data_IF_834633281344
#
_entry.id   IF_834633281344
#
_cell.length_a   1.000
_cell.length_b   1.000
_cell.length_c   1.000
_cell.angle_alpha   90.00
_cell.angle_beta   90.00
_cell.angle_gamma   90.00
#
_symmetry.space_group_name_H-M   'P 1'
#
loop_
_entity.id
_entity.type
_entity.pdbx_description
1 polymer ?
#
# COMPACT_ATOMS: atom_id res chain seq x y z
N UNK A 1 -16.88 15.17 13.66
CA UNK A 1 -16.62 16.21 12.52
C UNK A 1 -17.69 15.46 11.29
N UNK A 2 -18.21 16.25 11.10
CA UNK A 2 -18.98 15.18 9.74
C UNK A 2 -17.85 15.16 8.83
N UNK A 3 -18.99 13.44 7.94
CA UNK A 3 -17.98 12.81 6.96
C UNK A 3 -17.59 13.94 5.91
N UNK A 4 -18.29 15.18 5.71
CA UNK A 4 -17.99 16.03 4.85
C UNK A 4 -16.63 17.16 5.17
N UNK A 5 -16.44 17.40 6.51
CA UNK A 5 -15.42 18.18 7.23
C UNK A 5 -14.30 17.90 7.25
N UNK A 6 -14.03 16.28 7.16
CA UNK A 6 -13.35 15.53 6.80
C UNK A 6 -12.71 15.38 5.78
N UNK A 7 -13.71 15.25 4.74
CA UNK A 7 -12.85 14.86 3.28
C UNK A 7 -12.26 16.62 2.94
N UNK A 8 -13.27 17.30 3.38
CA UNK A 8 -12.47 19.17 2.84
C UNK A 8 -11.30 19.43 3.84
N UNK A 9 -11.10 18.56 4.73
CA UNK A 9 -9.64 19.37 5.32
C UNK A 9 -8.75 18.09 4.65
N UNK A 10 -9.19 16.59 4.20
CA UNK A 10 -7.91 15.89 3.55
C UNK A 10 -7.74 16.42 2.09
N UNK A 11 -8.71 16.82 1.30
CA UNK A 11 -8.56 17.66 0.34
C UNK A 11 -7.49 18.61 -0.07
N UNK A 12 -7.63 19.31 1.01
CA UNK A 12 -6.67 20.63 1.40
C UNK A 12 -5.07 20.61 1.97
N UNK A 13 -5.21 19.54 2.95
CA UNK A 13 -3.49 18.95 2.97
C UNK A 13 -3.00 18.07 1.52
N UNK A 14 -4.22 17.47 0.59
CA UNK A 14 -3.50 16.80 -0.63
C UNK A 14 -2.99 17.92 -1.51
N UNK A 15 -4.08 19.47 -1.68
CA UNK A 15 -3.58 20.21 -2.45
C UNK A 15 -2.02 20.29 -2.31
N UNK A 16 -1.59 20.38 -1.22
CA UNK A 16 -0.39 21.41 -0.41
C UNK A 16 0.65 20.16 -0.91
N UNK A 17 0.21 18.78 -1.07
CA UNK A 17 1.37 17.54 -1.76
C UNK A 17 2.21 18.17 -3.26
N UNK A 18 1.50 18.58 -4.14
CA UNK A 18 2.08 18.61 -5.17
C UNK A 18 2.44 20.07 -5.61
N UNK A 19 3.62 20.34 -5.28
CA UNK A 19 4.48 21.70 -5.77
C UNK A 19 4.25 22.24 -7.10
N UNK A 20 5.17 21.32 -7.73
CA UNK A 20 4.88 21.64 -9.45
C UNK A 20 3.62 21.63 -10.26
N UNK A 21 3.27 22.18 -11.53
CA UNK A 21 1.66 22.15 -11.83
C UNK A 21 0.78 21.38 -10.34
N UNK A 22 1.10 21.73 -9.11
CA UNK A 22 -0.40 21.28 -8.59
C UNK A 22 -1.76 21.43 -8.91
N UNK A 23 -2.36 21.98 -9.58
CA UNK A 23 -3.69 22.59 -9.49
C UNK A 23 -4.05 21.44 -11.04
N UNK A 24 -2.79 21.29 -12.05
CA UNK A 24 -3.32 20.29 -13.04
C UNK A 24 -3.41 18.74 -11.97
N UNK A 25 -2.04 18.44 -11.29
CA UNK A 25 -2.29 17.01 -10.68
C UNK A 25 -3.44 17.14 -9.69
N UNK A 26 -3.74 17.73 -9.09
CA UNK A 26 -4.90 17.73 -8.01
C UNK A 26 -6.22 17.07 -9.02
N UNK A 27 -6.50 18.06 -10.32
CA UNK A 27 -7.75 18.35 -11.24
C UNK A 27 -8.01 16.52 -11.87
N UNK A 28 -6.29 16.21 -12.34
CA UNK A 28 -6.50 14.95 -12.82
C UNK A 28 -6.64 13.70 -11.31
N UNK A 29 -6.08 14.01 -10.35
CA UNK A 29 -6.59 13.06 -9.28
C UNK A 29 -8.78 13.61 -9.04
N UNK A 30 -9.35 14.59 -8.92
CA UNK A 30 -10.38 14.35 -9.39
C UNK A 30 -10.97 14.06 -10.04
N UNK A 31 -10.41 14.06 -11.53
CA UNK A 31 -10.94 13.74 -13.07
C UNK A 31 -10.84 11.90 -13.21
N UNK A 32 -9.81 11.29 -12.38
CA UNK A 32 -9.71 9.88 -12.38
C UNK A 32 -10.74 9.49 -11.09
N UNK A 33 -10.69 10.33 -9.90
CA UNK A 33 -12.01 9.48 -8.82
C UNK A 33 -13.43 9.72 -9.15
N UNK A 34 -13.53 10.39 -9.89
CA UNK A 34 -14.99 10.56 -11.14
C UNK A 34 -15.22 9.82 -11.78
N UNK A 35 -14.42 9.31 -12.53
CA UNK A 35 -14.26 8.27 -13.73
C UNK A 35 -15.06 7.39 -13.39
N UNK A 36 -16.29 6.53 -14.08
CA UNK A 36 -16.76 5.05 -13.59
C UNK A 36 -15.78 3.91 -14.50
N UNK A 37 -14.90 3.47 -13.30
CA UNK A 37 -14.56 2.42 -13.76
C UNK A 37 -13.00 2.96 -13.86
N UNK A 38 -11.51 1.66 -14.95
CA UNK A 38 -10.53 1.94 -15.35
C UNK A 38 -10.28 3.27 -16.19
N UNK A 39 -9.45 4.32 -16.29
CA UNK A 39 -8.62 5.02 -16.91
C UNK A 39 -7.78 4.43 -18.02
N UNK A 40 -8.30 4.28 -19.14
CA UNK A 40 -7.30 3.60 -19.82
C UNK A 40 -6.44 4.25 -20.77
N UNK A 41 -6.45 5.26 -20.33
CA UNK A 41 -5.06 6.39 -20.90
C UNK A 41 -4.94 7.68 -20.08
N UNK A 42 -4.40 7.93 -20.03
CA UNK A 42 -4.03 9.97 -19.58
C UNK A 42 -5.41 10.74 -19.90
N UNK A 43 -5.86 10.67 -21.49
CA UNK A 43 -6.56 11.31 -22.11
C UNK A 43 -8.25 10.48 -21.49
N UNK A 44 -7.95 10.03 -21.19
CA UNK A 44 -9.48 9.66 -20.42
C UNK A 44 -9.98 10.74 -19.28
N UNK A 45 -9.24 10.35 -18.28
CA UNK A 45 -10.08 11.55 -17.33
C UNK A 45 -9.64 12.73 -17.76
N UNK A 46 -9.07 13.36 -18.78
CA UNK A 46 -9.24 14.61 -19.26
C UNK A 46 -10.74 15.44 -19.87
N UNK A 47 -11.52 13.85 -19.74
CA UNK A 47 -12.94 14.00 -20.36
C UNK A 47 -14.07 14.28 -19.55
N UNK A 48 -13.20 14.01 -18.07
CA UNK A 48 -14.25 14.54 -16.74
C UNK A 48 -14.67 15.70 -16.89
N UNK A 49 -16.16 16.20 -16.51
CA UNK A 49 -15.94 17.26 -15.96
C UNK A 49 -15.27 18.46 -14.83
N UNK A 50 -14.92 17.91 -13.88
CA UNK A 50 -13.52 18.11 -12.98
C UNK A 50 -12.23 18.58 -13.26
N UNK A 51 -12.29 18.03 -14.88
CA UNK A 51 -10.89 18.22 -15.50
C UNK A 51 -11.18 19.57 -16.24
N UNK A 52 -10.96 20.94 -15.30
CA UNK A 52 -11.13 21.87 -16.33
C UNK A 52 -10.24 22.48 -17.53
N UNK A 53 -8.67 21.86 -17.83
CA UNK A 53 -7.76 22.57 -18.42
C UNK A 53 -7.87 21.87 -20.31
N UNK A 54 -7.14 21.94 -20.39
CA UNK A 54 -7.13 21.10 -22.16
C UNK A 54 -6.21 19.53 -21.69
N UNK A 55 -6.55 18.81 -22.40
CA UNK A 55 -5.68 17.52 -22.28
C UNK A 55 -4.20 17.42 -22.53
N UNK A 56 -3.54 18.60 -22.83
CA UNK A 56 -1.90 18.82 -22.80
C UNK A 56 -1.63 19.31 -21.61
N UNK A 57 -2.36 19.70 -21.14
CA UNK A 57 -1.96 20.21 -19.10
C UNK A 57 -1.55 18.96 -18.86
N UNK A 58 -2.52 17.94 -18.69
CA UNK A 58 -2.67 16.73 -17.97
C UNK A 58 -1.47 15.74 -18.34
N UNK A 59 -0.83 16.01 -19.94
CA UNK A 59 0.13 15.35 -19.96
C UNK A 59 1.49 16.31 -19.77
N UNK A 60 1.47 17.49 -19.70
CA UNK A 60 2.31 18.37 -18.90
C UNK A 60 2.87 18.35 -17.32
N UNK A 61 1.58 17.77 -16.98
CA UNK A 61 1.66 17.90 -15.56
C UNK A 61 2.05 16.39 -15.08
N UNK A 62 1.44 15.40 -15.80
CA UNK A 62 2.32 14.33 -15.26
C UNK A 62 4.11 14.00 -15.93
N UNK A 63 4.70 15.04 -16.99
CA UNK A 63 5.87 15.07 -17.45
C UNK A 63 6.76 15.97 -16.96
N UNK A 64 5.76 17.03 -15.96
CA UNK A 64 6.74 18.13 -15.52
C UNK A 64 6.18 18.52 -13.83
N UNK A 65 5.60 17.77 -13.70
CA UNK A 65 4.55 17.60 -11.90
C UNK A 65 5.72 17.45 -11.08
N UNK A 66 5.37 17.89 -10.06
CA UNK A 66 6.27 17.29 -8.67
C UNK A 66 5.15 17.30 -7.86
N UNK A 67 5.11 16.23 -6.87
CA UNK A 67 4.25 15.66 -5.73
C UNK A 67 5.68 15.50 -4.93
N UNK A 68 5.11 15.81 -3.31
CA UNK A 68 6.08 15.47 -2.47
C UNK A 68 5.66 14.14 -1.73
N UNK A 69 5.87 13.62 -2.23
CA UNK A 69 6.18 11.68 -1.78
C UNK A 69 5.90 11.77 -0.77
N UNK A 70 6.86 12.67 0.66
CA UNK A 70 6.87 12.14 1.68
C UNK A 70 5.75 13.15 2.60
N UNK A 71 5.85 14.21 1.84
CA UNK A 71 3.69 15.15 2.76
C UNK A 71 3.01 13.82 2.36
N UNK A 72 2.88 12.98 1.15
CA UNK A 72 1.49 12.67 0.86
C UNK A 72 1.51 11.20 1.51
N UNK A 73 2.85 10.69 2.17
CA UNK A 73 2.88 9.45 2.46
C UNK A 73 2.29 9.84 4.24
N UNK A 74 3.20 10.92 4.67
CA UNK A 74 2.58 11.34 5.78
C UNK A 74 0.86 11.46 6.33
N UNK A 75 0.34 12.06 4.69
CA UNK A 75 -0.92 12.67 4.63
C UNK A 75 -1.70 11.10 4.95
N UNK A 76 -1.33 10.17 4.34
CA UNK A 76 -2.41 9.05 3.72
C UNK A 76 -1.99 8.06 5.27
N UNK A 77 -0.85 7.86 5.52
CA UNK A 77 -0.46 7.36 7.23
C UNK A 77 -1.37 7.62 8.45
N UNK A 78 -1.77 9.04 8.39
CA UNK A 78 -2.11 9.73 9.68
C UNK A 78 -3.75 9.47 9.05
N UNK A 79 -4.24 9.27 7.96
CA UNK A 79 -5.41 10.47 7.66
C UNK A 79 -6.61 8.90 7.97
N UNK A 80 -7.51 8.94 9.41
CA UNK A 80 -7.98 7.93 9.73
C UNK A 80 -9.20 7.13 8.57
N UNK A 81 -8.97 5.78 8.77
CA UNK A 81 -10.28 4.69 8.09
C UNK A 81 -11.32 4.76 9.08
N UNK A 82 -12.66 5.24 8.19
CA UNK A 82 -13.88 5.24 9.44
C UNK A 82 -14.28 3.59 8.95
N UNK A 83 -14.77 3.64 11.06
CA UNK A 83 -15.02 2.52 11.80
C UNK A 83 -13.77 1.76 11.82
N UNK A 84 -12.66 1.91 12.05
CA UNK A 84 -11.38 1.16 12.72
C UNK A 84 -11.21 2.19 14.20
N UNK A 85 -11.64 3.16 14.55
CA UNK A 85 -11.22 3.78 15.75
C UNK A 85 -11.01 2.79 16.66
N UNK A 86 -9.83 2.95 17.65
CA UNK A 86 -9.50 2.00 18.55
C UNK A 86 -8.85 0.55 18.43
N UNK A 87 -9.11 0.39 17.04
CA UNK A 87 -8.26 -1.09 16.47
C UNK A 87 -7.34 -1.07 16.53
N UNK A 88 -6.77 -2.23 16.73
CA UNK A 88 -5.38 -2.29 15.93
C UNK A 88 -4.99 -2.46 14.52
N UNK A 89 -4.15 -1.27 14.22
CA UNK A 89 -4.12 -0.78 12.52
C UNK A 89 -3.41 -2.06 12.20
N UNK A 90 -4.41 -2.64 10.82
CA UNK A 90 -3.13 -4.04 10.19
C UNK A 90 -2.99 -3.59 8.79
N UNK A 91 -2.08 -3.56 8.21
CA UNK A 91 -1.79 -2.99 7.20
C UNK A 91 -0.95 -4.83 6.67
N UNK A 92 -1.71 -4.61 4.91
CA UNK A 92 -0.82 -5.58 4.22
C UNK A 92 0.20 -5.01 3.38
N UNK A 93 0.98 -6.10 2.91
CA UNK A 93 2.10 -5.67 2.73
C UNK A 93 2.46 -6.57 1.26
N UNK A 94 2.11 -6.60 0.10
CA UNK A 94 2.11 -6.90 -1.04
C UNK A 94 3.04 -6.42 -2.25
N UNK A 95 3.54 -7.01 -3.32
CA UNK A 95 4.17 -7.03 -4.79
C UNK A 95 3.47 -6.88 -5.97
N UNK A 96 3.04 -6.15 -6.57
CA UNK A 96 2.75 -5.79 -7.71
C UNK A 96 3.06 -5.69 -9.05
N UNK A 97 3.12 -6.42 -10.29
CA UNK A 97 3.59 -6.23 -11.23
C UNK A 97 3.47 -5.38 -12.12
N UNK A 98 3.84 -4.54 -12.55
CA UNK A 98 3.36 -4.03 -14.06
C UNK A 98 3.94 -4.10 -15.12
N UNK A 99 3.41 -4.96 -16.10
CA UNK A 99 3.85 -5.42 -17.21
C UNK A 99 4.24 -4.71 -17.99
N UNK A 100 5.54 -3.95 -18.42
CA UNK A 100 5.90 -3.30 -19.67
C UNK A 100 6.48 -3.86 -20.93
N UNK A 101 6.26 -4.65 -21.30
CA UNK A 101 6.90 -5.66 -22.35
C UNK A 101 7.37 -4.91 -23.77
N UNK A 102 6.51 -4.12 -24.14
CA UNK A 102 6.65 -2.92 -25.19
C UNK A 102 7.37 -1.65 -24.86
N UNK A 103 7.46 -1.23 -23.37
CA UNK A 103 8.86 -0.21 -23.15
C UNK A 103 10.25 -0.93 -23.15
N UNK A 104 10.95 -1.08 -24.25
CA UNK A 104 12.34 -1.59 -24.62
C UNK A 104 13.40 -0.48 -23.40
N UNK A 105 13.32 0.44 -24.01
CA UNK A 105 13.82 1.41 -23.61
C UNK A 105 14.19 1.76 -22.03
N UNK A 106 12.93 1.67 -21.69
CA UNK A 106 12.69 1.67 -19.96
C UNK A 106 13.74 1.58 -19.15
N UNK A 107 14.14 2.52 -17.87
CA UNK A 107 15.40 2.15 -17.15
C UNK A 107 14.66 1.04 -16.09
N UNK A 108 15.86 0.08 -15.48
CA UNK A 108 15.44 -0.92 -14.76
C UNK A 108 14.39 -1.68 -15.03
N UNK A 109 14.11 -2.28 -15.55
CA UNK A 109 12.94 -3.20 -16.08
C UNK A 109 13.75 -4.44 -15.91
N UNK A 110 12.71 -5.13 -15.08
CA UNK A 110 12.79 -6.01 -14.42
C UNK A 110 12.39 -7.56 -15.53
N UNK A 111 12.21 -9.09 -15.31
CA UNK A 111 11.67 -10.08 -15.73
C UNK A 111 10.74 -10.86 -14.50
N UNK A 112 9.55 -10.80 -14.13
CA UNK A 112 9.42 -11.25 -13.16
C UNK A 112 7.97 -12.36 -13.77
N UNK A 113 7.25 -13.08 -12.66
CA UNK A 113 6.23 -14.27 -12.60
C UNK A 113 5.07 -13.33 -12.81
N UNK A 114 3.95 -13.63 -13.92
CA UNK A 114 2.94 -12.65 -14.01
C UNK A 114 1.13 -13.78 -14.05
N UNK A 115 0.96 -13.96 -13.28
CA UNK A 115 -0.27 -14.75 -12.95
C UNK A 115 -1.69 -14.30 -13.84
N UNK A 116 -1.36 -12.98 -14.37
CA UNK A 116 -2.83 -13.16 -15.30
C UNK A 116 -2.80 -13.49 -16.52
N UNK A 117 -3.91 -14.75 -16.79
CA UNK A 117 -4.11 -15.06 -18.29
C UNK A 117 -4.90 -14.49 -19.41
N UNK A 118 -5.21 -12.94 -18.88
CA UNK A 118 -5.73 -12.12 -19.90
C UNK A 118 -4.67 -11.12 -20.87
N UNK A 119 -4.15 -11.09 -21.40
CA UNK A 119 -4.07 -9.98 -22.63
C UNK A 119 -2.65 -9.63 -23.40
N UNK A 120 -1.81 -10.31 -22.78
CA UNK A 120 -0.17 -10.90 -23.37
C UNK A 120 0.04 -12.04 -23.82
N UNK A 121 -0.60 -12.34 -24.64
CA UNK A 121 -0.49 -13.84 -25.51
C UNK A 121 0.05 -15.05 -24.79
N UNK A 122 -0.14 -15.69 -25.22
CA UNK A 122 0.07 -17.29 -25.34
C UNK A 122 0.85 -17.59 -24.07
N UNK A 123 1.08 -17.84 -22.97
CA UNK A 123 1.57 -18.72 -22.02
C UNK A 123 2.71 -18.60 -21.75
N UNK A 124 3.08 -17.12 -21.80
CA UNK A 124 4.27 -16.36 -20.90
C UNK A 124 4.55 -16.30 -19.60
N UNK A 125 4.65 -16.72 -18.74
CA UNK A 125 4.60 -16.99 -17.14
C UNK A 125 5.78 -15.70 -16.92
N UNK A 126 6.44 -15.30 -17.52
CA UNK A 126 7.73 -14.41 -17.35
C UNK A 126 7.27 -13.10 -17.79
N UNK A 127 7.49 -11.53 -17.36
CA UNK A 127 7.03 -10.71 -18.21
C UNK A 127 8.03 -9.69 -17.87
N UNK A 128 8.33 -9.00 -19.20
CA UNK A 128 9.29 -7.81 -18.69
C UNK A 128 8.39 -6.81 -18.14
N UNK A 129 8.90 -5.83 -16.88
CA UNK A 129 7.88 -5.00 -16.58
C UNK A 129 8.90 -4.10 -15.00
N UNK A 130 7.79 -3.71 -14.15
CA UNK A 130 8.38 -2.85 -13.29
C UNK A 130 7.33 -3.88 -11.80
N UNK A 131 8.13 -3.74 -10.73
CA UNK A 131 7.78 -4.23 -9.58
C UNK A 131 7.33 -3.37 -8.55
N UNK A 132 6.42 -2.50 -7.99
CA UNK A 132 6.22 -2.09 -7.26
C UNK A 132 5.38 -2.80 -5.91
N UNK A 133 6.09 -2.31 -4.76
CA UNK A 133 5.43 -2.85 -3.53
C UNK A 133 4.41 -1.98 -2.70
N UNK A 134 3.51 -2.31 -2.28
CA UNK A 134 2.35 -1.39 -1.78
C UNK A 134 2.45 -2.16 -0.30
N UNK A 135 1.98 -0.58 0.61
CA UNK A 135 1.64 -1.00 2.17
C UNK A 135 0.20 -0.53 2.01
N UNK A 136 -0.50 -0.84 2.71
CA UNK A 136 -1.95 -0.81 2.79
C UNK A 136 -2.97 -1.01 3.80
N UNK A 137 -3.51 0.14 4.35
CA UNK A 137 -4.10 -0.43 5.72
C UNK A 137 -5.75 -1.24 5.19
N UNK A 138 -5.61 -1.89 6.18
CA UNK A 138 -6.99 -3.02 5.83
C UNK A 138 -8.38 -2.54 6.98
N UNK A 139 -9.61 -2.47 6.30
CA UNK A 139 -10.54 -2.36 7.26
C UNK A 139 -11.59 -3.85 7.01
N UNK A 140 -11.36 -4.09 8.52
CA UNK A 140 -12.80 -5.32 8.26
C UNK A 140 -14.10 -4.87 8.66
N UNK A 141 -14.52 -3.92 8.40
CA UNK A 141 -15.57 -3.76 8.62
C UNK A 141 -16.49 -4.67 7.34
N UNK A 142 -17.68 -4.59 6.95
CA UNK A 142 -18.07 -5.20 5.81
C UNK A 142 -17.84 -5.03 4.21
N UNK A 143 -16.91 -3.69 3.80
CA UNK A 143 -16.56 -3.43 2.55
C UNK A 143 -15.24 -4.07 2.63
N UNK A 144 -14.77 -4.53 1.63
CA UNK A 144 -13.25 -4.97 1.00
C UNK A 144 -12.59 -3.45 0.57
N UNK A 145 -12.68 -2.63 1.25
CA UNK A 145 -12.30 -1.17 0.82
C UNK A 145 -10.59 -1.21 1.82
N UNK A 146 -9.68 -1.13 0.93
CA UNK A 146 -8.16 -1.24 1.55
C UNK A 146 -7.48 0.63 1.14
N UNK A 147 -6.72 0.87 2.15
CA UNK A 147 -6.75 2.79 2.18
C UNK A 147 -4.47 2.58 1.91
N UNK A 148 -4.20 2.18 0.32
CA UNK A 148 -2.58 2.35 0.17
C UNK A 148 -2.48 3.85 0.98
N UNK A 149 -0.91 3.10 1.78
CA UNK A 149 -0.34 4.14 2.69
C UNK A 149 1.25 4.53 2.13
N UNK A 150 1.64 3.64 1.51
CA UNK A 150 2.89 3.75 0.74
C UNK A 150 3.19 2.52 -0.40
N UNK A 151 3.56 3.14 -1.46
CA UNK A 151 3.97 2.52 -2.46
C UNK A 151 5.81 2.65 -2.91
N UNK A 152 6.02 1.89 -3.04
CA UNK A 152 8.11 1.52 -3.46
C UNK A 152 8.06 0.73 -4.27
N UNK A 153 9.02 1.23 -5.25
CA UNK A 153 9.51 0.72 -6.56
C UNK A 153 10.79 -0.52 -5.96
N UNK A 154 10.31 -1.94 -6.28
CA UNK A 154 11.17 -2.85 -6.17
C UNK A 154 11.80 -2.53 -7.52
N UNK A 155 13.62 -2.16 -7.50
CA UNK A 155 14.49 -2.13 -8.60
C UNK A 155 14.88 -4.14 -8.33
N UNK A 156 15.29 -4.54 -9.96
CA UNK A 156 15.58 -5.49 -10.15
C UNK A 156 16.80 -6.57 -9.03
N UNK A 157 17.90 -5.50 -8.63
CA UNK A 157 19.04 -5.66 -7.88
C UNK A 157 18.41 -5.86 -6.25
N UNK A 158 17.63 -5.40 -6.19
CA UNK A 158 17.03 -5.18 -4.37
C UNK A 158 15.79 -6.31 -3.78
N UNK A 159 16.38 -6.89 -2.97
CA UNK A 159 15.60 -7.91 -1.99
C UNK A 159 14.35 -7.27 -1.67
N UNK A 160 13.08 -7.77 -2.18
CA UNK A 160 11.44 -7.18 -1.89
C UNK A 160 11.21 -7.23 -0.64
N UNK A 161 12.38 -8.63 0.53
CA UNK A 161 11.95 -8.61 1.82
C UNK A 161 12.95 -7.14 3.04
N UNK A 162 13.57 -7.01 2.50
CA UNK A 162 14.82 -5.77 2.56
C UNK A 162 13.42 -4.26 2.51
N UNK A 163 13.64 -4.17 0.95
CA UNK A 163 12.23 -2.65 0.57
C UNK A 163 11.36 -2.89 1.69
N UNK A 164 10.51 -4.53 1.91
CA UNK A 164 9.01 -4.70 2.93
C UNK A 164 9.71 -4.11 4.21
N UNK A 165 10.49 -4.52 4.62
CA UNK A 165 10.75 -4.11 5.94
C UNK A 165 11.64 -2.55 6.14
N UNK A 166 12.21 -2.43 4.86
CA UNK A 166 12.42 -0.42 4.82
C UNK A 166 10.71 0.29 5.52
N UNK A 167 10.17 0.00 4.37
CA UNK A 167 8.78 0.39 4.14
C UNK A 167 7.86 0.62 5.70
N UNK A 168 7.77 -0.23 6.20
CA UNK A 168 7.55 -0.73 7.49
C UNK A 168 8.09 -0.04 8.65
N UNK A 169 9.27 0.06 8.51
CA UNK A 169 10.16 0.89 9.79
C UNK A 169 9.63 2.55 9.29
N UNK A 170 9.90 2.97 8.30
CA UNK A 170 9.22 4.08 7.72
C UNK A 170 8.28 4.35 8.19
N UNK A 171 7.16 3.68 8.31
CA UNK A 171 5.95 3.75 8.07
C UNK A 171 5.29 4.45 9.78
N UNK A 172 6.27 3.23 10.59
CA UNK A 172 6.12 3.27 11.77
C UNK A 172 6.55 4.68 12.52
N UNK A 173 7.07 5.20 12.10
CA UNK A 173 7.85 7.06 12.35
C UNK A 173 7.19 7.55 11.81
N UNK A 174 6.34 7.32 11.10
CA UNK A 174 4.87 8.23 11.05
C UNK A 174 3.49 8.22 11.71
N UNK A 175 3.55 7.55 11.97
CA UNK A 175 2.48 6.89 12.73
C UNK A 175 2.14 7.93 14.19
N UNK A 176 1.34 8.25 14.55
CA UNK A 176 1.04 8.63 15.69
C UNK A 176 1.63 7.93 17.37
N UNK A 177 2.25 8.90 17.98
CA UNK A 177 2.74 8.01 19.85
C UNK A 177 1.35 7.78 20.65
N UNK A 178 1.36 6.86 20.58
CA UNK A 178 0.15 6.08 21.60
C UNK A 178 -0.45 5.48 20.71
N UNK A 179 -0.94 4.83 19.44
CA UNK A 179 -1.39 4.17 18.96
C UNK A 179 -1.06 2.82 18.98
N UNK A 180 -2.01 1.72 18.78
CA UNK A 180 -2.33 0.45 19.17
C UNK A 180 -0.68 0.10 18.28
N UNK A 181 -0.40 -0.62 18.86
CA UNK A 181 0.89 -1.77 17.67
C UNK A 181 0.30 -2.42 16.98
N UNK A 182 0.90 -2.05 15.29
CA UNK A 182 0.23 -2.50 13.93
C UNK A 182 0.63 -3.54 13.91
N UNK A 183 0.00 -4.35 13.08
CA UNK A 183 0.47 -5.59 12.29
C UNK A 183 0.24 -5.52 11.04
N UNK A 184 1.34 -6.48 10.33
CA UNK A 184 2.01 -6.33 9.16
C UNK A 184 1.16 -7.67 8.78
N UNK A 185 0.90 -8.54 7.78
CA UNK A 185 0.06 -9.28 6.94
C UNK A 185 1.33 -9.11 5.97
N UNK A 186 1.89 -10.61 5.27
CA UNK A 186 2.27 -10.83 4.28
C UNK A 186 1.99 -11.85 4.10
N UNK A 187 2.30 -12.00 2.42
CA UNK A 187 1.84 -13.65 1.54
C UNK A 187 2.86 -14.31 1.93
N UNK A 188 2.80 -15.09 1.09
CA UNK A 188 3.45 -16.68 0.76
C UNK A 188 4.84 -16.73 0.07
N UNK A 189 5.18 -15.40 -0.56
CA UNK A 189 6.24 -14.78 -1.14
C UNK A 189 6.99 -14.24 -0.71
N UNK A 190 7.13 -13.73 0.70
CA UNK A 190 8.02 -13.26 1.76
C UNK A 190 8.65 -14.47 2.31
N UNK A 191 10.02 -13.59 3.21
CA UNK A 191 11.03 -14.70 3.74
C UNK A 191 10.54 -14.21 5.26
N UNK A 192 10.24 -15.22 6.75
CA UNK A 192 9.57 -14.84 7.61
C UNK A 192 10.59 -14.40 8.81
N UNK A 193 12.32 -15.18 8.06
CA UNK A 193 13.37 -15.28 9.20
C UNK A 193 14.18 -14.01 8.53
N UNK A 194 13.95 -13.58 7.35
CA UNK A 194 14.44 -12.32 7.17
C UNK A 194 13.56 -11.26 7.27
N UNK A 195 12.36 -10.91 7.07
CA UNK A 195 11.48 -10.34 7.93
C UNK A 195 11.48 -9.87 9.65
N UNK A 196 12.05 -11.15 9.96
CA UNK A 196 11.86 -10.91 11.58
C UNK A 196 13.33 -10.42 11.98
N UNK A 197 14.39 -10.74 11.04
CA UNK A 197 15.68 -10.25 11.51
C UNK A 197 15.56 -8.44 11.00
N UNK A 198 15.37 -7.92 9.52
CA UNK A 198 14.92 -6.73 9.30
C UNK A 198 14.34 -5.77 10.31
N UNK A 199 13.05 -6.31 11.21
CA UNK A 199 12.55 -5.47 12.02
C UNK A 199 12.38 -6.04 13.39
N UNK A 200 13.79 -6.89 13.76
CA UNK A 200 14.01 -6.68 14.80
C UNK A 200 13.97 -5.34 15.86
N UNK A 201 13.54 -5.60 17.32
CA UNK A 201 13.43 -4.17 17.62
C UNK A 201 12.19 -3.31 17.24
N UNK A 202 11.74 -3.30 16.11
CA UNK A 202 10.69 -2.38 15.85
C UNK A 202 9.61 -2.72 16.19
N UNK A 203 8.72 -1.95 16.57
CA UNK A 203 7.07 -1.43 17.74
C UNK A 203 6.12 -2.19 16.92
N UNK A 204 5.91 -3.71 16.01
CA UNK A 204 4.96 -4.24 15.27
C UNK A 204 5.55 -5.21 15.90
N UNK A 205 3.92 -5.74 14.96
CA UNK A 205 3.62 -7.43 15.04
C UNK A 205 3.89 -8.13 13.49
N UNK A 206 4.25 -8.99 13.32
CA UNK A 206 4.52 -9.65 11.57
C UNK A 206 3.23 -10.70 11.28
N UNK A 207 2.54 -11.24 10.66
CA UNK A 207 2.05 -12.28 10.03
C UNK A 207 2.75 -12.79 8.55
N UNK A 208 3.29 -13.43 8.72
CA UNK A 208 3.61 -14.26 7.09
C UNK A 208 2.64 -15.80 6.76
N UNK A 209 2.07 -15.62 5.82
CA UNK A 209 1.51 -16.80 5.52
C UNK A 209 2.64 -17.69 4.59
N UNK A 210 2.47 -18.97 5.50
CA UNK A 210 3.90 -20.13 4.93
C UNK A 210 2.98 -20.75 3.76
N UNK A 211 4.12 -21.17 3.09
CA UNK A 211 4.12 -22.45 1.84
C UNK A 211 3.39 -23.70 2.45
N UNK A 212 2.56 -24.63 1.87
CA UNK A 212 2.56 -25.82 2.20
C UNK A 212 4.08 -26.36 1.87
N UNK A 213 4.69 -27.60 2.66
CA UNK A 213 6.10 -27.74 2.75
C UNK A 213 7.13 -27.09 3.74
N UNK A 214 6.85 -26.14 3.71
CA UNK A 214 7.94 -24.84 4.80
C UNK A 214 8.37 -25.66 5.78
N UNK A 215 9.59 -26.17 6.17
CA UNK A 215 9.15 -26.51 8.00
C UNK A 215 9.94 -25.82 8.47
N UNK A 216 9.24 -24.53 9.69
CA UNK A 216 9.18 -23.97 10.60
C UNK A 216 9.95 -24.66 11.84
N UNK A 217 11.26 -23.68 12.26
CA UNK A 217 11.37 -24.46 13.76
C UNK A 217 11.02 -23.94 14.79
N UNK A 218 10.71 -24.57 15.57
CA UNK A 218 10.01 -24.56 17.34
C UNK A 218 10.48 -23.30 17.71
N UNK A 219 12.02 -22.61 17.89
CA UNK A 219 12.36 -21.72 18.01
C UNK A 219 11.55 -20.28 17.09
N UNK A 220 11.38 -20.15 15.77
CA UNK A 220 10.81 -19.01 15.24
C UNK A 220 8.75 -18.87 15.17
N UNK A 221 8.52 -20.29 15.95
CA UNK A 221 6.87 -19.83 16.77
C UNK A 221 7.24 -19.65 18.04
N UNK A 222 8.30 -19.91 19.11
CA UNK A 222 8.06 -19.10 20.14
C UNK A 222 8.30 -17.55 20.25
N UNK A 223 8.96 -17.10 19.37
CA UNK A 223 9.08 -15.69 19.41
C UNK A 223 8.01 -14.98 19.21
N UNK A 224 7.04 -15.69 17.93
CA UNK A 224 5.65 -15.15 17.35
C UNK A 224 4.18 -15.10 18.03
N UNK A 225 4.19 -15.80 19.12
CA UNK A 225 3.26 -16.30 20.47
C UNK A 225 3.82 -15.96 21.98
N UNK A 226 3.54 -14.78 22.37
CA UNK A 226 3.04 -14.28 23.54
C UNK A 226 1.91 -14.66 24.12
N UNK A 227 1.81 -15.76 24.53
CA UNK A 227 0.07 -16.17 24.61
C UNK A 227 -0.38 -14.75 25.72
N UNK A 228 -1.23 -13.98 25.12
CA UNK A 228 -1.86 -12.66 26.01
C UNK A 228 -2.65 -14.12 26.95
N UNK A 229 -2.65 -14.01 27.54
CA UNK A 229 -3.14 -14.86 29.22
C UNK A 229 -4.47 -14.15 29.12
N UNK A 230 -5.30 -14.45 28.43
CA UNK A 230 -6.83 -14.03 28.87
C UNK A 230 -7.32 -14.66 30.22
N UNK A 231 -7.41 -14.14 31.34
CA UNK A 231 -8.13 -14.04 32.20
C UNK A 231 -9.36 -13.71 32.34
N UNK A 232 -10.14 -14.75 31.95
CA UNK A 232 -11.81 -14.87 31.58
C UNK A 232 -12.02 -15.07 32.92
N UNK A 233 -12.42 -14.74 33.79
CA UNK A 233 -13.31 -14.76 35.19
C UNK A 233 -14.30 -16.01 34.77
N UNK A 234 -14.18 -17.46 34.79
CA UNK A 234 -14.86 -18.34 34.95
C UNK A 234 -16.17 -17.92 36.06
N UNK A 235 -17.44 -17.31 35.31
CA UNK A 235 -18.77 -17.47 36.16
C UNK A 235 -19.06 -18.88 36.64
N UNK A 236 -18.87 -19.21 38.11
CA UNK A 236 -19.60 -19.87 38.33
C UNK A 236 -20.89 -20.06 38.83
N UNK A 237 -22.02 -20.42 37.65
CA UNK A 237 -23.52 -20.26 38.13
C UNK A 237 -23.46 -21.62 38.55
N UNK A 238 -23.92 -21.49 40.14
CA UNK A 238 -24.91 -22.54 40.52
C UNK A 238 -26.60 -22.67 39.83
N UNK A 239 -27.11 -24.03 39.79
CA UNK A 239 -28.36 -23.83 39.95
C UNK A 239 -28.76 -23.59 38.64
#
# INVERSE_FOLDING_TARGET
MGSSDALRAFRRSFYECPHRRGDALFELADAILAANGTAPSPAHPSLQASHRRGWGSLYAALDRGHIDAEALRKLLARHPLAGTEGETPVYAVDASVWARCDAETSPERGYYYYHHPSRHSAGQPIVAGWAYQFVARLNFACESWTAPVDVERVRPAQDANVVAAGQVKVLLGRLEEGEAVPLFVFDAGYDPVKLQRELEGSPCQILVRLRAGRVASTAILASAIRPRTLDAPVATGRR
#
